data_IF_852680990826
#
_entry.id   IF_852680990826
#
_cell.length_a   1.000
_cell.length_b   1.000
_cell.length_c   1.000
_cell.angle_alpha   90.00
_cell.angle_beta   90.00
_cell.angle_gamma   90.00
#
_symmetry.space_group_name_H-M   'P 1'
#
loop_
_entity.id
_entity.type
_entity.pdbx_description
1 polymer ?
#
# COMPACT_ATOMS: atom_id res chain seq x y z
N UNK A 1 16.15 -4.50 -22.07
CA UNK A 1 15.81 -2.95 -22.31
C UNK A 1 14.62 -2.91 -21.70
N UNK A 2 14.70 -1.79 -20.59
CA UNK A 2 13.93 -1.75 -19.71
C UNK A 2 13.12 -0.60 -19.19
N UNK A 3 11.90 -0.39 -20.50
CA UNK A 3 11.04 0.74 -20.88
C UNK A 3 10.23 0.97 -19.16
N UNK A 4 11.37 1.84 -17.85
CA UNK A 4 10.53 2.67 -16.96
C UNK A 4 9.68 3.67 -17.53
N UNK A 5 8.97 3.76 -16.95
CA UNK A 5 8.02 5.35 -16.99
C UNK A 5 8.64 6.33 -16.86
N UNK A 6 9.70 6.76 -17.62
CA UNK A 6 10.06 8.25 -16.78
C UNK A 6 9.13 9.41 -17.32
N UNK A 7 7.77 9.19 -17.04
CA UNK A 7 6.46 10.00 -17.30
C UNK A 7 6.52 11.33 -16.32
N UNK A 8 7.27 12.00 -16.15
CA UNK A 8 7.27 13.41 -15.07
C UNK A 8 5.54 13.64 -15.62
N UNK A 9 4.76 13.94 -14.20
CA UNK A 9 3.82 14.23 -14.68
C UNK A 9 3.92 16.15 -14.55
N UNK A 10 3.22 16.61 -16.27
CA UNK A 10 3.33 18.03 -16.69
C UNK A 10 2.53 18.87 -15.87
N UNK A 11 2.52 20.08 -15.45
CA UNK A 11 2.24 21.31 -14.75
C UNK A 11 0.74 21.26 -16.15
N UNK A 12 0.06 22.26 -15.23
CA UNK A 12 -1.49 22.83 -16.36
C UNK A 12 -0.68 23.32 -17.48
N UNK A 13 0.41 24.08 -17.08
CA UNK A 13 0.74 25.11 -18.66
C UNK A 13 1.66 24.33 -19.47
N UNK A 14 1.93 23.13 -19.37
CA UNK A 14 2.55 22.35 -20.53
C UNK A 14 1.50 20.99 -20.83
N UNK A 15 0.61 21.37 -20.46
CA UNK A 15 -0.59 20.28 -21.23
C UNK A 15 -0.67 20.19 -23.06
N UNK A 16 -0.43 19.56 -23.57
CA UNK A 16 -0.53 19.66 -24.52
C UNK A 16 -1.92 18.18 -24.79
N UNK A 17 -3.15 18.72 -24.88
CA UNK A 17 -4.26 18.38 -25.51
C UNK A 17 -4.50 17.62 -26.83
N UNK A 18 -3.26 17.48 -27.58
CA UNK A 18 -3.39 17.12 -29.03
C UNK A 18 -2.41 15.31 -28.67
N UNK A 19 -2.16 15.56 -27.40
CA UNK A 19 -1.30 14.13 -27.98
C UNK A 19 -2.42 13.16 -26.44
N UNK A 20 -3.58 13.29 -26.49
CA UNK A 20 -4.15 12.31 -26.06
C UNK A 20 -4.51 11.03 -26.27
N UNK A 21 -4.50 9.81 -24.98
CA UNK A 21 -4.17 8.69 -25.75
C UNK A 21 -5.34 7.91 -24.81
N UNK A 22 -6.12 6.97 -25.09
CA UNK A 22 -6.63 6.45 -24.25
C UNK A 22 -5.53 5.31 -23.49
N UNK A 23 -6.63 5.08 -22.28
CA UNK A 23 -6.24 4.32 -21.30
C UNK A 23 -6.37 3.14 -21.89
N UNK A 24 -5.34 2.01 -21.95
CA UNK A 24 -5.63 0.67 -22.39
C UNK A 24 -5.97 -0.11 -21.00
N UNK A 25 -6.70 -0.77 -21.06
CA UNK A 25 -8.00 -1.24 -20.09
C UNK A 25 -7.95 -2.53 -19.73
N UNK A 26 -7.23 -3.16 -18.61
CA UNK A 26 -6.86 -4.23 -17.86
C UNK A 26 -7.77 -5.30 -17.72
N UNK A 27 -8.84 -4.67 -17.66
CA UNK A 27 -10.25 -5.29 -17.16
C UNK A 27 -11.51 -5.29 -17.80
N UNK A 28 -12.13 -5.68 -18.44
CA UNK A 28 -13.79 -5.66 -19.21
C UNK A 28 -14.76 -4.04 -18.41
N UNK A 29 -14.51 -3.19 -19.24
CA UNK A 29 -15.06 -1.95 -18.82
C UNK A 29 -16.65 -2.34 -18.32
N UNK A 30 -17.28 -1.71 -17.30
CA UNK A 30 -18.73 -2.38 -17.36
C UNK A 30 -19.35 -1.04 -18.63
N UNK A 31 -20.69 -1.77 -18.71
CA UNK A 31 -21.87 -0.34 -19.28
C UNK A 31 -21.25 0.53 -19.09
N UNK A 32 -21.68 2.02 -19.79
CA UNK A 32 -21.79 3.15 -19.75
C UNK A 32 -22.66 3.32 -18.70
N UNK A 33 -22.34 4.48 -17.86
CA UNK A 33 -23.08 4.65 -16.48
C UNK A 33 -23.29 3.84 -15.31
N UNK A 34 -22.27 2.32 -15.59
CA UNK A 34 -22.28 1.26 -14.92
C UNK A 34 -21.02 1.20 -13.84
N UNK A 35 -19.67 2.21 -14.27
CA UNK A 35 -18.22 2.06 -14.25
C UNK A 35 -18.13 2.42 -12.30
N UNK A 36 -18.98 2.62 -11.57
CA UNK A 36 -18.70 1.99 -10.43
C UNK A 36 -18.61 0.88 -9.92
N UNK A 37 -19.52 0.20 -10.79
CA UNK A 37 -19.29 -1.45 -10.57
C UNK A 37 -18.10 -2.30 -10.54
N UNK A 38 -17.17 -1.65 -11.34
CA UNK A 38 -15.97 -2.06 -11.56
C UNK A 38 -14.50 -1.83 -10.58
N UNK A 39 -15.17 -1.22 -9.18
CA UNK A 39 -15.12 -1.31 -8.11
C UNK A 39 -14.57 -2.72 -7.51
N UNK A 40 -13.35 -3.01 -6.74
CA UNK A 40 -13.28 -3.60 -5.74
C UNK A 40 -12.22 -3.75 -4.76
N UNK A 41 -12.16 -4.41 -3.95
CA UNK A 41 -10.99 -4.31 -3.07
C UNK A 41 -9.52 -3.35 -3.81
N UNK A 42 -8.52 -2.74 -3.17
CA UNK A 42 -7.22 -2.39 -3.25
C UNK A 42 -6.46 -3.82 -2.59
N UNK A 43 -6.80 -4.76 -2.89
CA UNK A 43 -6.23 -5.81 -2.16
C UNK A 43 -4.88 -6.72 -3.37
N UNK A 44 -3.71 -7.16 -2.47
CA UNK A 44 -2.73 -7.02 -3.92
C UNK A 44 -1.94 -8.55 -3.40
N UNK A 45 -1.54 -8.92 -4.49
CA UNK A 45 -0.91 -10.60 -3.56
C UNK A 45 0.37 -9.83 -3.37
N UNK A 46 1.64 -10.66 -2.59
CA UNK A 46 2.63 -10.04 -1.99
C UNK A 46 3.25 -11.57 -1.56
N UNK A 47 4.67 -11.99 -1.41
CA UNK A 47 4.79 -12.89 -0.43
C UNK A 47 5.38 -11.59 0.62
N UNK A 48 5.28 -11.87 1.64
CA UNK A 48 6.06 -11.23 2.73
C UNK A 48 5.97 -12.70 3.75
N UNK A 49 7.94 -12.84 4.52
CA UNK A 49 8.39 -13.87 5.09
C UNK A 49 7.90 -15.35 4.64
N UNK A 50 8.48 -15.09 3.07
CA UNK A 50 8.20 -16.46 2.00
C UNK A 50 6.80 -17.08 2.29
N UNK A 51 5.75 -16.09 2.52
CA UNK A 51 4.55 -16.49 2.43
C UNK A 51 3.91 -15.58 1.80
N UNK A 52 3.16 -16.42 0.65
CA UNK A 52 2.12 -15.54 -0.22
C UNK A 52 0.92 -14.95 1.02
N UNK A 53 0.56 -13.53 0.77
CA UNK A 53 -0.06 -12.37 1.51
C UNK A 53 -0.57 -11.53 1.01
N UNK A 54 -1.86 -11.34 1.09
CA UNK A 54 -3.11 -10.66 0.64
C UNK A 54 -3.02 -8.51 1.19
N UNK A 55 -2.11 -8.07 1.45
CA UNK A 55 -2.05 -6.95 1.88
C UNK A 55 -3.20 -5.95 1.45
N UNK A 56 -3.71 -4.91 2.50
CA UNK A 56 -4.73 -4.20 1.53
C UNK A 56 -3.91 -2.19 1.42
N UNK A 57 -4.10 -2.23 -0.26
CA UNK A 57 -3.16 -0.84 -0.28
C UNK A 57 -4.07 0.28 0.18
N UNK A 58 -3.99 1.02 1.42
CA UNK A 58 -4.95 1.46 1.72
C UNK A 58 -3.80 3.26 1.82
N UNK A 59 -4.08 4.36 0.94
CA UNK A 59 -3.81 5.64 0.79
C UNK A 59 -4.14 6.29 1.84
N UNK A 60 -5.64 5.68 2.72
CA UNK A 60 -5.87 6.41 3.44
C UNK A 60 -5.82 6.00 5.20
N UNK A 61 -4.47 5.63 4.77
CA UNK A 61 -4.09 4.91 6.53
C UNK A 61 -2.17 5.89 6.30
N UNK A 62 -2.55 6.44 7.19
CA UNK A 62 -1.61 7.64 7.25
C UNK A 62 0.13 6.89 7.24
N UNK A 63 0.48 5.56 8.17
CA UNK A 63 1.18 4.71 7.91
C UNK A 63 1.05 2.96 7.76
N UNK A 64 1.94 2.62 7.05
CA UNK A 64 2.10 1.06 7.17
C UNK A 64 1.81 0.77 8.75
N UNK A 65 1.10 -0.66 8.78
CA UNK A 65 0.52 -1.02 10.02
C UNK A 65 0.27 -2.54 9.71
N UNK A 66 -0.71 -2.76 11.09
CA UNK A 66 -0.86 -4.14 10.97
C UNK A 66 -1.12 -5.16 12.58
N UNK A 67 -1.95 -5.92 12.63
CA UNK A 67 -3.01 -5.92 13.58
C UNK A 67 -2.33 -6.98 14.75
N UNK A 68 -1.79 -7.20 15.78
CA UNK A 68 -0.95 -7.91 16.72
C UNK A 68 -1.95 -9.62 16.06
N UNK A 69 -2.54 -9.97 16.45
CA UNK A 69 -3.30 -10.63 16.33
C UNK A 69 -3.20 -11.58 15.27
N UNK A 70 -3.41 -10.84 14.11
CA UNK A 70 -2.95 -11.26 12.76
C UNK A 70 -1.40 -11.64 12.25
N UNK A 71 -0.45 -10.72 12.62
CA UNK A 71 0.74 -10.67 12.64
C UNK A 71 1.67 -12.29 13.53
N UNK A 72 1.21 -12.00 14.41
CA UNK A 72 1.37 -13.31 15.20
C UNK A 72 0.87 -14.59 14.82
N UNK A 73 -0.33 -14.57 13.63
CA UNK A 73 -1.12 -16.29 13.29
C UNK A 73 0.50 -16.38 11.50
N UNK A 74 0.53 -14.93 11.13
CA UNK A 74 1.57 -15.24 10.00
C UNK A 74 3.06 -15.52 10.37
N UNK A 75 3.66 -14.83 11.61
CA UNK A 75 4.83 -15.00 11.91
C UNK A 75 5.23 -15.35 13.61
N UNK A 76 4.89 -15.81 13.85
CA UNK A 76 4.43 -16.34 15.46
C UNK A 76 5.48 -15.53 16.38
N UNK A 77 6.73 -15.78 16.03
CA UNK A 77 7.79 -14.96 16.97
C UNK A 77 8.16 -13.42 16.34
N UNK A 78 7.15 -12.60 15.38
CA UNK A 78 7.32 -11.51 15.68
C UNK A 78 8.04 -10.30 16.58
N UNK A 79 7.65 -10.78 17.95
CA UNK A 79 7.39 -10.29 19.62
C UNK A 79 9.27 -9.86 19.56
N UNK A 80 9.97 -11.32 18.97
CA UNK A 80 11.43 -10.89 19.44
C UNK A 80 12.18 -10.31 18.75
N UNK A 81 11.49 -10.04 17.03
CA UNK A 81 11.87 -8.53 16.21
C UNK A 81 11.01 -7.39 16.11
N UNK A 82 10.74 -7.26 17.17
CA UNK A 82 10.01 -5.44 17.42
C UNK A 82 11.21 -4.95 18.06
N UNK A 83 11.26 -3.70 16.95
CA UNK A 83 11.91 -2.39 17.35
C UNK A 83 11.42 -1.31 18.16
N UNK A 84 11.77 -1.07 19.01
CA UNK A 84 11.29 0.25 19.70
C UNK A 84 10.35 1.31 18.63
N UNK A 85 9.25 1.49 19.36
CA UNK A 85 8.89 3.17 18.68
C UNK A 85 8.92 3.93 19.60
N UNK A 86 9.06 5.43 19.07
CA UNK A 86 8.58 6.63 19.98
C UNK A 86 7.14 6.68 19.72
N UNK A 87 6.84 7.43 21.34
CA UNK A 87 5.84 7.85 21.73
C UNK A 87 4.50 8.62 20.65
N UNK A 88 4.57 8.04 19.78
CA UNK A 88 3.58 8.84 18.63
C UNK A 88 2.03 8.06 18.95
N UNK A 89 0.87 8.73 18.93
CA UNK A 89 0.04 8.77 19.42
C UNK A 89 -1.10 8.85 17.86
N UNK A 90 -1.15 6.97 17.46
CA UNK A 90 -2.18 6.71 16.27
C UNK A 90 -3.57 6.71 16.46
N UNK A 91 -4.23 7.06 15.86
CA UNK A 91 -5.69 7.15 16.00
C UNK A 91 -6.59 6.25 14.65
N UNK A 92 -7.38 5.79 14.69
CA UNK A 92 -8.33 5.54 13.73
C UNK A 92 -9.15 6.23 13.71
N UNK A 93 -10.22 5.59 12.45
CA UNK A 93 -11.49 6.75 12.51
C UNK A 93 -12.56 6.72 13.27
N UNK A 94 -12.63 5.13 14.46
CA UNK A 94 -13.21 4.82 15.74
C UNK A 94 -12.18 4.73 16.99
N UNK A 95 -11.12 4.47 17.02
CA UNK A 95 -10.43 5.09 18.44
C UNK A 95 -9.21 4.89 18.41
N UNK A 96 -8.91 5.08 19.22
CA UNK A 96 -7.32 5.70 19.65
C UNK A 96 -6.50 3.97 19.21
N UNK A 97 -5.38 4.18 18.74
CA UNK A 97 -5.23 2.67 18.42
C UNK A 97 -3.42 2.46 19.75
N UNK A 98 -3.38 1.12 19.80
CA UNK A 98 -2.30 0.92 20.81
C UNK A 98 -0.94 0.21 20.34
N UNK A 99 -0.22 1.26 19.80
CA UNK A 99 1.35 0.45 19.55
C UNK A 99 1.87 -0.48 20.56
N UNK A 100 2.54 -1.05 20.08
CA UNK A 100 3.51 -1.99 20.12
C UNK A 100 4.80 -1.89 20.24
N UNK A 101 5.02 -1.51 18.69
CA UNK A 101 6.66 -1.26 18.38
C UNK A 101 6.56 -1.69 16.54
N UNK A 102 7.69 -1.31 16.22
CA UNK A 102 7.87 -1.20 14.56
C UNK A 102 8.22 -3.05 14.36
N UNK A 103 7.60 -3.43 13.19
CA UNK A 103 7.71 -5.25 12.49
C UNK A 103 8.52 -4.82 11.29
N UNK A 104 9.81 -4.76 10.89
CA UNK A 104 10.38 -4.35 9.58
C UNK A 104 10.41 -6.03 8.80
N UNK A 105 10.42 -5.91 7.28
CA UNK A 105 9.67 -7.08 6.64
C UNK A 105 10.20 -6.72 5.07
N UNK A 106 10.54 -7.15 4.86
CA UNK A 106 10.53 -7.52 2.91
C UNK A 106 8.93 -7.69 2.58
N UNK A 107 8.52 -6.95 1.62
CA UNK A 107 7.46 -7.52 0.97
C UNK A 107 7.59 -7.37 -0.74
N UNK A 108 7.24 -8.62 -0.86
CA UNK A 108 7.86 -9.29 -2.04
C UNK A 108 6.81 -8.95 -2.86
N UNK A 109 6.84 -8.20 -4.58
CA UNK A 109 5.37 -8.06 -5.05
C UNK A 109 6.03 -8.87 -6.21
N UNK A 110 5.09 -9.74 -7.12
CA UNK A 110 5.44 -10.96 -7.79
C UNK A 110 5.63 -10.14 -9.25
N UNK A 111 6.36 -10.12 -10.37
CA UNK A 111 6.22 -9.54 -11.36
C UNK A 111 6.42 -10.34 -12.19
N UNK A 112 6.07 -10.58 -14.01
CA UNK A 112 6.43 -11.66 -15.14
C UNK A 112 7.37 -11.50 -15.21
N UNK A 113 8.93 -10.80 -15.17
CA UNK A 113 9.99 -10.37 -15.67
C UNK A 113 10.83 -10.04 -14.58
N UNK A 114 10.29 -9.92 -13.12
CA UNK A 114 11.17 -9.46 -12.00
C UNK A 114 10.79 -8.55 -10.87
N UNK A 115 10.81 -9.34 -9.80
CA UNK A 115 10.23 -9.05 -8.88
C UNK A 115 10.57 -8.04 -7.83
N UNK A 116 9.34 -7.69 -7.45
CA UNK A 116 9.77 -6.03 -6.78
C UNK A 116 9.98 -6.46 -5.44
N UNK A 117 11.32 -6.14 -4.67
CA UNK A 117 10.92 -6.09 -2.96
C UNK A 117 11.18 -4.57 -2.74
N UNK A 118 10.32 -4.51 -1.72
CA UNK A 118 10.32 -3.52 -0.63
C UNK A 118 10.35 -3.60 0.76
N UNK A 119 11.33 -2.88 1.74
CA UNK A 119 11.58 -3.25 3.06
C UNK A 119 10.33 -2.13 3.22
N UNK A 120 9.81 -2.54 4.45
CA UNK A 120 8.59 -1.59 5.10
C UNK A 120 8.77 -1.74 6.71
N UNK A 121 8.61 -1.26 7.09
CA UNK A 121 8.22 -0.76 8.65
C UNK A 121 6.88 -0.58 9.10
N UNK A 122 5.70 -2.10 9.71
CA UNK A 122 4.81 -1.85 9.85
C UNK A 122 4.61 -1.82 11.59
N UNK A 123 3.86 -0.49 11.77
CA UNK A 123 3.60 -0.23 12.99
C UNK A 123 2.46 -1.49 13.91
N UNK A 124 2.94 -1.98 14.49
CA UNK A 124 2.05 -3.16 15.23
C UNK A 124 1.08 -2.97 16.34
N UNK A 125 -0.03 -2.93 15.86
CA UNK A 125 -1.16 -2.33 16.76
C UNK A 125 -1.98 -3.70 17.30
N UNK A 126 -1.61 -3.34 18.46
CA UNK A 126 -2.57 -4.19 19.73
C UNK A 126 -4.13 -4.18 19.97
N UNK A 127 -4.94 -3.27 19.64
CA UNK A 127 -5.96 -3.15 19.20
C UNK A 127 -6.57 -3.14 17.88
N UNK A 128 -5.68 -3.57 17.06
CA UNK A 128 -6.37 -3.46 15.94
C UNK A 128 -7.32 -5.42 15.46
N UNK A 129 -8.57 -5.27 14.63
CA UNK A 129 -8.94 -6.16 13.70
C UNK A 129 -8.78 -6.37 12.72
N UNK A 130 -7.99 -5.68 11.79
CA UNK A 130 -7.77 -6.11 10.93
C UNK A 130 -7.08 -7.37 10.40
N UNK A 131 -7.61 -8.64 9.39
CA UNK A 131 -6.49 -9.19 9.02
C UNK A 131 -5.77 -9.15 7.79
N UNK A 132 -5.21 -8.23 7.49
CA UNK A 132 -4.15 -8.05 6.16
C UNK A 132 -3.13 -6.67 7.28
N UNK A 133 -2.12 -6.63 6.23
CA UNK A 133 -1.47 -5.98 6.44
C UNK A 133 -1.73 -4.58 5.87
N UNK A 134 -1.63 -3.55 6.19
CA UNK A 134 -2.07 -2.51 5.67
C UNK A 134 -0.72 -1.55 5.01
N UNK A 135 -0.66 -1.24 3.71
CA UNK A 135 0.04 -0.77 3.25
C UNK A 135 -0.34 0.83 3.24
N UNK A 136 0.50 1.64 3.67
CA UNK A 136 0.01 2.63 4.04
C UNK A 136 0.68 3.96 3.33
N UNK A 137 0.19 5.16 3.34
CA UNK A 137 0.56 6.69 2.44
C UNK A 137 1.87 6.37 2.61
N UNK A 138 2.37 6.07 3.21
CA UNK A 138 4.00 6.23 4.06
C UNK A 138 4.88 5.91 3.06
N UNK A 139 4.31 4.55 2.54
CA UNK A 139 5.16 3.36 2.06
C UNK A 139 4.91 3.50 0.38
N UNK A 140 3.27 3.86 0.68
CA UNK A 140 2.96 4.45 -0.98
C UNK A 140 3.83 5.53 -1.93
N UNK A 141 3.55 6.60 -0.88
CA UNK A 141 4.27 7.52 -1.49
C UNK A 141 5.94 7.07 -1.77
N UNK A 142 6.20 7.01 -0.71
CA UNK A 142 7.96 6.58 -1.08
C UNK A 142 8.48 6.01 -2.24
N UNK A 143 7.57 4.91 -2.63
CA UNK A 143 8.11 3.79 -3.54
C UNK A 143 7.11 4.27 -4.98
N UNK A 144 6.47 5.64 -4.82
CA UNK A 144 6.21 6.24 -5.82
C UNK A 144 4.84 5.59 -6.73
N UNK A 145 4.12 5.03 -5.71
CA UNK A 145 3.09 4.62 -5.50
C UNK A 145 2.03 5.47 -5.24
N UNK A 146 1.38 6.51 -5.67
CA UNK A 146 0.78 7.39 -5.62
C UNK A 146 -0.80 7.74 -5.98
N UNK A 147 -1.68 7.75 -5.31
CA UNK A 147 -3.08 7.69 -5.36
C UNK A 147 -3.63 8.92 -5.37
N UNK A 148 -2.69 10.05 -4.95
CA UNK A 148 -3.24 11.41 -4.78
C UNK A 148 -2.32 12.10 -5.49
N UNK A 149 -2.20 12.93 -6.61
CA UNK A 149 -1.53 13.63 -7.40
C UNK A 149 -2.01 15.18 -7.09
N UNK A 150 -1.08 15.27 -6.11
CA UNK A 150 -0.90 16.57 -5.11
C UNK A 150 0.59 17.27 -5.17
N UNK A 151 0.92 17.64 -6.50
CA UNK A 151 1.60 19.07 -6.53
C UNK A 151 0.37 20.25 -5.54
N UNK A 152 0.51 20.01 -4.31
CA UNK A 152 -0.21 20.87 -3.30
C UNK A 152 -1.75 20.62 -3.42
N UNK A 153 -2.03 20.92 -2.22
CA UNK A 153 -3.00 21.11 -1.26
C UNK A 153 -3.29 22.94 -1.93
#
# INVERSE_FOLDING_TARGET
MESYSHLQQLSNDQLDLSKVQDAQLMKTKPNRGKGYSAGNSCITEVVIDRKPTKPLLDPGAFCSCVGKSFLKACVPKFDDQLLPIDVIKFNSASNTMKELGIFETSVIFPHINQNLRITVEFVVIENCSSTHFILGNDYLIINGIDLHNSKDR
#
